data_IF_563957984230
#
_entry.id   IF_563957984230
#
_cell.length_a   1.000
_cell.length_b   1.000
_cell.length_c   1.000
_cell.angle_alpha   90.00
_cell.angle_beta   90.00
_cell.angle_gamma   90.00
#
_symmetry.space_group_name_H-M   'P 1'
#
loop_
_entity.id
_entity.type
_entity.pdbx_description
1 polymer ?
#
# COMPACT_ATOMS: atom_id res chain seq x y z
N UNK A 1 -18.63 -43.26 -66.83
CA UNK A 1 -19.62 -43.24 -65.80
C UNK A 1 -19.27 -43.65 -64.09
N UNK A 2 -18.77 -43.62 -63.34
CA UNK A 2 -19.01 -42.88 -61.86
C UNK A 2 -19.72 -44.09 -61.10
N UNK A 3 -18.57 -44.16 -59.61
CA UNK A 3 -17.99 -43.02 -59.08
C UNK A 3 -17.29 -44.08 -57.73
N UNK A 4 -16.19 -44.41 -57.24
CA UNK A 4 -15.51 -43.23 -56.22
C UNK A 4 -16.02 -44.21 -54.59
N UNK A 5 -15.09 -44.46 -54.61
CA UNK A 5 -15.21 -44.60 -52.99
C UNK A 5 -15.73 -44.14 -51.69
N UNK A 6 -15.89 -44.63 -50.69
CA UNK A 6 -16.07 -43.73 -49.44
C UNK A 6 -15.91 -45.17 -48.46
N UNK A 7 -14.47 -45.23 -47.53
CA UNK A 7 -14.11 -45.68 -46.71
C UNK A 7 -14.58 -44.75 -45.01
N UNK A 8 -15.51 -45.05 -44.68
CA UNK A 8 -16.31 -44.52 -43.33
C UNK A 8 -15.26 -44.88 -42.35
N UNK A 9 -14.19 -44.38 -41.93
CA UNK A 9 -13.37 -44.70 -40.92
C UNK A 9 -14.19 -44.26 -39.49
N UNK A 10 -14.46 -45.12 -38.70
CA UNK A 10 -15.29 -44.64 -37.31
C UNK A 10 -14.46 -43.95 -36.67
N UNK A 11 -14.01 -42.25 -36.63
CA UNK A 11 -13.23 -41.83 -35.62
C UNK A 11 -13.66 -41.61 -34.55
N UNK A 12 -13.77 -42.39 -33.42
CA UNK A 12 -14.77 -42.17 -32.01
C UNK A 12 -13.64 -40.91 -31.56
N UNK A 13 -13.86 -39.67 -31.19
CA UNK A 13 -13.37 -39.18 -30.54
C UNK A 13 -13.66 -38.93 -29.45
N UNK A 14 -12.69 -39.36 -28.38
CA UNK A 14 -12.89 -39.12 -27.42
C UNK A 14 -12.72 -37.74 -26.67
N UNK A 15 -13.64 -37.03 -26.76
CA UNK A 15 -13.58 -35.63 -26.02
C UNK A 15 -13.37 -35.76 -24.48
N UNK A 16 -11.59 -35.68 -24.16
CA UNK A 16 -11.41 -35.46 -22.45
C UNK A 16 -11.69 -34.43 -22.38
N UNK A 17 -12.72 -34.05 -21.35
CA UNK A 17 -13.28 -33.12 -20.63
C UNK A 17 -12.04 -32.77 -19.57
N UNK A 18 -11.61 -31.91 -19.89
CA UNK A 18 -10.40 -31.15 -18.79
C UNK A 18 -11.45 -30.77 -17.65
N UNK A 19 -11.38 -31.26 -16.61
CA UNK A 19 -11.72 -30.20 -15.49
C UNK A 19 -11.53 -28.77 -15.51
N UNK A 20 -11.87 -27.63 -15.25
CA UNK A 20 -10.90 -26.32 -14.90
C UNK A 20 -10.40 -26.52 -13.49
N UNK A 21 -9.13 -25.78 -13.48
CA UNK A 21 -8.04 -26.03 -12.76
C UNK A 21 -8.74 -24.14 -11.85
N UNK A 22 -8.82 -24.38 -10.62
CA UNK A 22 -8.75 -23.25 -10.19
C UNK A 22 -7.59 -22.72 -9.69
N UNK A 23 -7.41 -21.55 -10.38
CA UNK A 23 -6.42 -20.79 -9.90
C UNK A 23 -6.25 -19.77 -8.36
N UNK A 24 -6.76 -20.25 -7.78
CA UNK A 24 -6.89 -19.43 -5.85
C UNK A 24 -5.87 -19.48 -5.66
N UNK A 25 -5.18 -18.35 -5.37
CA UNK A 25 -3.88 -18.18 -4.52
C UNK A 25 -4.22 -18.17 -2.93
N UNK A 26 -3.73 -19.21 -2.31
CA UNK A 26 -3.69 -18.66 -0.40
C UNK A 26 -2.68 -18.30 0.09
N UNK A 27 -2.32 -17.77 0.88
CA UNK A 27 -0.63 -17.45 1.67
C UNK A 27 -1.21 -17.87 3.15
N UNK A 28 -0.06 -18.76 3.85
CA UNK A 28 0.35 -18.78 5.19
C UNK A 28 1.05 -18.32 5.28
N UNK A 29 1.74 -17.93 6.94
CA UNK A 29 3.02 -17.33 7.43
C UNK A 29 3.04 -18.35 8.68
N UNK A 30 4.09 -19.02 8.36
CA UNK A 30 4.67 -19.89 9.57
C UNK A 30 5.43 -19.10 10.96
N UNK A 31 6.17 -19.79 11.98
CA UNK A 31 5.83 -19.44 13.06
C UNK A 31 7.76 -18.53 12.67
N UNK A 32 8.27 -18.48 11.85
CA UNK A 32 9.34 -18.24 11.45
C UNK A 32 9.45 -16.53 10.58
N UNK A 33 8.12 -16.49 10.32
CA UNK A 33 7.87 -15.16 9.56
C UNK A 33 7.81 -15.26 8.19
N UNK A 34 8.28 -16.59 7.77
CA UNK A 34 8.14 -17.24 6.26
C UNK A 34 6.75 -17.25 5.13
N UNK A 35 6.47 -16.94 4.30
CA UNK A 35 5.47 -16.59 3.57
C UNK A 35 5.41 -18.11 2.73
N UNK A 36 4.31 -18.57 2.72
CA UNK A 36 4.18 -19.75 1.83
C UNK A 36 2.74 -19.16 1.16
N UNK A 37 2.79 -19.99 0.13
CA UNK A 37 1.76 -19.73 -0.87
C UNK A 37 1.67 -21.29 -1.71
N UNK A 38 0.31 -21.24 -1.70
CA UNK A 38 -0.42 -22.30 -2.62
C UNK A 38 -1.76 -22.37 -3.44
N UNK A 39 -1.73 -23.11 -4.45
CA UNK A 39 -3.01 -22.70 -4.99
C UNK A 39 -4.08 -24.20 -4.59
N UNK A 40 -3.39 -24.98 -3.86
CA UNK A 40 -4.14 -26.26 -2.99
C UNK A 40 -3.96 -26.29 -1.41
N UNK A 41 -4.81 -25.55 -0.69
CA UNK A 41 -4.39 -25.39 0.60
C UNK A 41 -4.53 -26.52 1.70
N UNK A 42 -3.95 -26.78 2.19
CA UNK A 42 -3.42 -28.53 2.95
C UNK A 42 -4.09 -28.51 4.24
N UNK A 43 -4.52 -27.19 4.70
CA UNK A 43 -5.25 -27.04 5.99
C UNK A 43 -5.78 -25.74 5.79
N UNK A 44 -6.42 -26.04 7.39
CA UNK A 44 -7.10 -24.52 7.78
C UNK A 44 -6.09 -23.09 8.39
N UNK A 45 -5.02 -23.00 7.74
CA UNK A 45 -4.00 -22.03 8.58
C UNK A 45 -3.55 -21.12 7.38
N UNK A 46 -4.44 -21.44 6.04
CA UNK A 46 -4.01 -20.94 4.84
C UNK A 46 -5.68 -19.75 4.37
N UNK A 47 -4.90 -18.72 4.13
CA UNK A 47 -5.58 -17.25 4.16
C UNK A 47 -5.63 -17.39 2.46
N UNK A 48 -7.27 -16.85 1.83
CA UNK A 48 -7.65 -16.71 0.68
C UNK A 48 -6.24 -15.34 0.24
N UNK A 49 -5.56 -15.38 -0.66
CA UNK A 49 -5.12 -14.53 -0.91
C UNK A 49 -5.80 -13.55 -2.70
N UNK A 50 -5.61 -14.90 -3.16
CA UNK A 50 -5.79 -14.40 -4.64
C UNK A 50 -7.18 -15.89 -5.12
N UNK A 51 -8.68 -14.67 -5.24
CA UNK A 51 -9.36 -15.71 -6.54
C UNK A 51 -9.35 -15.18 -7.86
N UNK A 52 -9.30 -16.24 -8.97
CA UNK A 52 -9.28 -16.67 -10.27
C UNK A 52 -9.95 -15.65 -10.83
N UNK A 53 -11.70 -15.33 -10.23
CA UNK A 53 -12.76 -15.15 -10.98
C UNK A 53 -13.44 -14.26 -10.18
N UNK A 54 -12.49 -13.30 -9.56
CA UNK A 54 -13.22 -12.30 -8.22
C UNK A 54 -13.60 -11.09 -9.92
N UNK A 55 -14.35 -10.32 -9.39
CA UNK A 55 -14.45 -9.49 -10.67
C UNK A 55 -13.63 -8.44 -10.11
N UNK A 56 -12.57 -8.30 -11.59
CA UNK A 56 -11.83 -7.06 -11.08
C UNK A 56 -12.45 -5.99 -11.39
N UNK A 57 -13.10 -5.30 -10.48
CA UNK A 57 -13.04 -4.37 -9.84
C UNK A 57 -12.16 -2.71 -10.40
N UNK A 58 -12.53 -2.33 -11.63
CA UNK A 58 -11.48 -1.48 -12.72
C UNK A 58 -11.28 0.03 -11.83
N UNK A 59 -10.71 -0.62 -10.39
CA UNK A 59 -9.77 0.28 -9.79
C UNK A 59 -8.94 0.07 -9.02
N UNK A 60 -7.97 -1.27 -8.99
CA UNK A 60 -7.06 -1.64 -8.38
C UNK A 60 -5.61 -0.74 -9.34
N UNK A 61 -5.75 0.42 -8.94
CA UNK A 61 -4.20 0.83 -8.99
C UNK A 61 -3.13 0.51 -7.64
N UNK A 62 -2.44 -0.22 -7.67
CA UNK A 62 -1.83 -0.63 -6.71
C UNK A 62 -0.83 0.36 -5.45
N UNK A 63 -1.79 0.52 -4.01
CA UNK A 63 -0.95 1.35 -3.64
C UNK A 63 0.43 2.03 -3.95
N UNK A 64 1.52 1.32 -4.39
CA UNK A 64 2.57 1.19 -5.19
C UNK A 64 2.63 2.62 -5.84
N UNK A 65 1.58 2.13 -7.16
CA UNK A 65 1.40 2.87 -7.97
C UNK A 65 0.99 4.27 -7.75
N UNK A 66 0.15 4.20 -6.42
CA UNK A 66 -1.12 5.57 -6.25
C UNK A 66 0.76 6.46 -5.56
N UNK A 67 1.23 6.18 -4.07
CA UNK A 67 2.44 6.38 -3.46
C UNK A 67 3.35 7.31 -5.25
N UNK A 68 3.82 6.41 -6.07
CA UNK A 68 5.03 6.43 -7.02
C UNK A 68 4.58 7.49 -7.44
N UNK A 69 3.14 7.86 -8.12
CA UNK A 69 2.50 8.80 -8.67
C UNK A 69 2.87 10.27 -7.94
N UNK A 70 2.26 10.14 -6.70
CA UNK A 70 2.18 11.52 -5.93
C UNK A 70 3.53 11.49 -5.38
N UNK A 71 4.47 10.79 -5.13
CA UNK A 71 6.27 10.90 -4.77
C UNK A 71 6.40 11.59 -5.60
N UNK A 72 6.44 11.36 -7.08
CA UNK A 72 7.27 11.84 -8.37
C UNK A 72 6.19 13.41 -8.14
N UNK A 73 4.97 13.86 -8.41
CA UNK A 73 4.44 14.92 -8.41
C UNK A 73 4.68 15.97 -7.50
N UNK A 74 5.04 15.57 -5.63
CA UNK A 74 5.30 16.47 -5.01
C UNK A 74 6.63 16.00 -4.76
N UNK A 75 8.01 15.85 -5.78
CA UNK A 75 9.24 15.54 -5.52
C UNK A 75 9.70 14.96 -3.88
N UNK A 76 9.06 14.05 -3.62
CA UNK A 76 9.52 13.24 -2.37
C UNK A 76 9.99 11.97 -2.65
N UNK A 77 11.25 11.42 -2.07
CA UNK A 77 11.69 10.24 -2.08
C UNK A 77 10.38 9.15 -1.75
N UNK A 78 10.06 8.25 -2.72
CA UNK A 78 8.71 7.00 -2.81
C UNK A 78 8.86 6.29 -1.23
N UNK A 79 10.36 5.69 -0.83
CA UNK A 79 10.52 5.36 0.30
C UNK A 79 10.77 6.39 1.32
N UNK A 80 10.50 7.47 1.11
CA UNK A 80 9.74 8.64 2.55
C UNK A 80 8.31 8.41 2.76
N UNK A 81 7.48 8.52 1.80
CA UNK A 81 5.77 7.82 1.86
C UNK A 81 5.60 7.21 1.87
N UNK A 82 6.47 5.89 1.68
CA UNK A 82 6.51 4.59 2.03
C UNK A 82 6.64 4.04 3.33
N UNK A 83 7.62 4.99 3.97
CA UNK A 83 7.55 5.05 5.52
C UNK A 83 6.64 5.58 6.56
N UNK A 84 6.67 6.74 6.07
CA UNK A 84 5.20 7.62 6.55
C UNK A 84 3.77 6.68 6.58
N UNK A 85 3.39 5.93 5.33
CA UNK A 85 2.38 5.56 5.30
C UNK A 85 2.06 3.65 6.62
N UNK A 86 3.92 3.61 6.53
CA UNK A 86 3.55 2.31 7.04
C UNK A 86 2.94 2.59 8.92
N UNK A 87 4.05 3.70 9.29
CA UNK A 87 4.19 4.29 10.81
C UNK A 87 2.27 4.43 11.36
N UNK A 88 2.01 5.22 10.33
CA UNK A 88 0.70 5.94 10.72
C UNK A 88 -0.29 5.18 10.11
N UNK A 89 -0.56 3.87 9.15
CA UNK A 89 -1.44 3.05 9.50
C UNK A 89 -1.16 2.07 9.28
N UNK A 90 0.22 1.36 8.79
CA UNK A 90 0.30 -0.22 8.42
C UNK A 90 -0.38 -0.10 7.13
N UNK A 91 -0.61 0.66 6.31
CA UNK A 91 -0.83 0.42 5.13
C UNK A 91 -2.86 0.05 5.35
N UNK A 92 -3.25 0.06 6.29
CA UNK A 92 -4.79 0.11 6.59
C UNK A 92 -5.47 1.27 6.44
N UNK A 93 -6.96 1.50 5.30
CA UNK A 93 -7.10 2.82 4.37
C UNK A 93 -8.10 3.34 5.41
N UNK A 94 -8.86 2.25 6.33
CA UNK A 94 -9.90 2.74 7.34
C UNK A 94 -9.55 2.80 8.72
N UNK A 95 -8.03 3.19 9.32
CA UNK A 95 -8.28 3.21 10.19
C UNK A 95 -8.24 4.93 10.52
N UNK A 96 -8.55 4.83 11.83
CA UNK A 96 -8.98 6.51 12.88
C UNK A 96 -8.14 6.24 14.19
N UNK A 97 -7.42 7.91 13.84
CA UNK A 97 -6.54 7.74 15.84
C UNK A 97 -7.49 8.24 16.58
N UNK A 98 -7.13 8.31 17.91
CA UNK A 98 -8.09 9.13 18.61
C UNK A 98 -7.70 10.28 18.70
N UNK A 99 -7.38 11.17 17.98
CA UNK A 99 -7.45 12.61 18.00
C UNK A 99 -7.61 12.54 16.48
N UNK A 100 -8.43 11.41 15.75
CA UNK A 100 -9.42 12.03 14.98
C UNK A 100 -8.67 11.98 13.39
N UNK A 101 -7.34 11.23 13.13
CA UNK A 101 -6.52 11.36 11.85
C UNK A 101 -7.11 10.23 11.66
N UNK A 102 -7.11 9.51 10.21
CA UNK A 102 -7.78 9.42 9.02
C UNK A 102 -7.13 9.08 8.03
N UNK A 103 -7.11 7.27 7.33
CA UNK A 103 -6.67 6.97 6.59
C UNK A 103 -5.10 6.58 6.43
N UNK A 104 -4.58 5.96 5.52
CA UNK A 104 -3.26 5.68 4.74
C UNK A 104 -2.32 6.57 5.68
N UNK A 105 -2.26 8.09 5.44
CA UNK A 105 -1.05 9.10 6.16
C UNK A 105 -1.85 9.83 7.21
N UNK A 106 -2.75 9.50 7.93
CA UNK A 106 -3.47 9.63 9.21
C UNK A 106 -3.76 11.26 9.11
N UNK A 107 -4.43 11.79 8.09
CA UNK A 107 -4.74 12.88 8.05
C UNK A 107 -5.76 13.14 8.96
N UNK A 108 -5.49 14.70 9.96
CA UNK A 108 -6.56 15.07 10.57
C UNK A 108 -7.38 15.83 9.81
N UNK A 109 -8.69 15.95 10.22
CA UNK A 109 -9.97 16.45 9.35
C UNK A 109 -9.55 17.78 8.84
N UNK A 110 -9.01 19.23 9.96
CA UNK A 110 -9.01 19.86 9.04
C UNK A 110 -7.90 20.24 8.05
N UNK A 111 -6.34 19.74 8.26
CA UNK A 111 -5.66 19.67 7.16
C UNK A 111 -6.55 18.28 6.13
N UNK A 112 -7.17 17.42 6.14
CA UNK A 112 -7.69 16.81 4.74
C UNK A 112 -8.74 18.26 4.22
N UNK A 113 -9.26 18.77 4.91
CA UNK A 113 -10.15 20.20 4.08
C UNK A 113 -9.27 20.60 3.42
N UNK A 114 -8.03 21.21 4.15
CA UNK A 114 -7.00 22.21 3.88
C UNK A 114 -6.89 21.71 2.32
N UNK A 115 -6.75 20.30 2.18
CA UNK A 115 -5.98 19.96 1.28
C UNK A 115 -7.06 19.13 0.20
N UNK A 116 -8.47 19.75 0.12
CA UNK A 116 -9.04 19.32 -0.60
C UNK A 116 -9.26 17.36 -0.65
N UNK A 117 -9.28 16.86 0.65
CA UNK A 117 -9.20 15.83 0.73
C UNK A 117 -10.99 15.20 0.89
N UNK A 118 -12.02 14.87 0.18
CA UNK A 118 -12.82 15.06 -0.01
C UNK A 118 -13.61 13.36 0.80
N UNK A 119 -12.44 12.56 0.62
CA UNK A 119 -13.10 11.15 1.56
C UNK A 119 -11.19 10.46 1.89
N UNK A 120 -11.21 10.89 3.15
CA UNK A 120 -10.23 10.71 3.93
C UNK A 120 -10.05 9.39 3.98
N UNK A 121 -10.63 8.11 3.83
CA UNK A 121 -10.55 6.77 3.54
C UNK A 121 -10.32 6.12 2.38
N UNK A 122 -10.28 7.01 0.90
CA UNK A 122 -10.10 7.08 -0.35
C UNK A 122 -8.81 6.71 -0.44
N UNK A 123 -8.11 5.48 -0.95
CA UNK A 123 -6.19 5.61 -0.74
C UNK A 123 -5.79 6.69 -1.37
N UNK A 124 -6.33 6.97 -3.02
CA UNK A 124 -5.92 8.04 -3.52
C UNK A 124 -5.94 9.56 -2.77
N UNK A 125 -7.04 9.81 -3.22
CA UNK A 125 -7.22 11.29 -1.92
C UNK A 125 -6.26 11.11 -1.06
N UNK A 126 -6.32 10.27 0.02
CA UNK A 126 -5.36 10.67 1.23
C UNK A 126 -3.94 10.36 0.86
N UNK A 127 -3.52 9.21 -0.26
CA UNK A 127 -1.88 9.42 -0.04
C UNK A 127 -1.51 10.35 -0.74
N UNK A 128 -2.60 11.45 -1.86
CA UNK A 128 -2.37 12.85 -2.82
C UNK A 128 -2.14 13.74 -1.50
N UNK A 129 -2.97 14.04 -0.42
CA UNK A 129 -3.01 14.61 0.43
C UNK A 129 -2.20 14.55 1.39
N UNK A 130 -2.05 13.98 1.86
CA UNK A 130 -0.59 13.42 2.83
C UNK A 130 0.73 13.21 1.98
N UNK A 131 0.90 13.26 1.08
CA UNK A 131 1.91 13.85 0.51
C UNK A 131 2.16 15.29 0.00
N UNK A 132 1.43 15.67 -0.10
CA UNK A 132 1.24 17.48 -0.62
C UNK A 132 1.57 17.87 1.14
N UNK A 133 1.00 17.46 1.97
CA UNK A 133 1.26 18.07 3.45
C UNK A 133 2.86 17.48 3.66
N UNK A 134 3.12 16.65 3.73
CA UNK A 134 4.80 15.97 3.78
C UNK A 134 5.87 16.73 2.99
N UNK A 135 5.46 17.30 1.80
CA UNK A 135 6.09 17.94 0.73
C UNK A 135 6.42 19.50 1.76
N UNK A 136 5.12 20.05 2.27
CA UNK A 136 4.70 21.37 2.58
C UNK A 136 5.36 21.36 4.02
N UNK A 137 5.92 20.37 4.79
CA UNK A 137 6.75 20.35 5.93
C UNK A 137 8.27 20.13 5.39
N UNK A 138 8.72 19.43 4.49
CA UNK A 138 9.87 19.58 3.79
C UNK A 138 10.52 20.82 3.78
N UNK A 139 9.04 21.96 3.10
CA UNK A 139 9.46 23.11 2.45
C UNK A 139 9.80 23.57 3.62
N UNK A 140 9.09 23.95 4.94
CA UNK A 140 8.64 25.04 5.91
C UNK A 140 9.79 24.79 6.59
N UNK A 141 11.10 23.17 6.51
CA UNK A 141 12.16 23.05 7.22
C UNK A 141 13.21 22.67 6.59
N UNK A 142 13.43 23.62 5.05
CA UNK A 142 14.59 23.51 4.59
C UNK A 142 15.13 22.22 4.29
N UNK A 143 14.21 20.87 3.90
CA UNK A 143 14.54 19.42 3.58
C UNK A 143 15.21 19.16 5.00
N UNK A 144 15.22 19.61 5.79
CA UNK A 144 15.20 18.43 6.71
C UNK A 144 14.34 17.71 7.12
N UNK A 145 14.62 16.43 6.86
CA UNK A 145 13.37 15.33 6.85
C UNK A 145 12.93 14.91 8.29
N UNK A 146 14.11 15.20 9.52
CA UNK A 146 13.98 15.11 10.59
C UNK A 146 12.44 16.20 11.38
N UNK A 147 13.00 17.08 11.20
CA UNK A 147 11.97 18.41 11.12
C UNK A 147 10.46 18.33 10.77
N UNK A 148 10.96 18.20 9.19
CA UNK A 148 9.70 17.76 8.99
C UNK A 148 8.94 16.86 9.07
N UNK A 149 9.05 15.45 9.71
CA UNK A 149 8.68 14.51 10.51
C UNK A 149 7.85 14.79 11.50
N UNK A 150 8.79 15.54 11.95
CA UNK A 150 8.21 15.92 13.65
C UNK A 150 7.09 16.93 13.18
N UNK A 151 7.22 17.90 12.41
CA UNK A 151 5.80 18.82 12.15
C UNK A 151 4.61 18.24 11.63
N UNK A 152 5.30 16.90 10.69
CA UNK A 152 3.97 16.24 10.49
C UNK A 152 3.12 15.63 11.32
N UNK A 153 3.58 15.22 12.43
CA UNK A 153 3.13 14.08 13.43
C UNK A 153 2.31 15.19 14.68
N UNK A 154 3.38 16.55 15.10
CA UNK A 154 3.09 17.50 16.03
C UNK A 154 2.59 18.82 15.80
N UNK A 155 2.78 19.01 14.58
CA UNK A 155 2.17 20.45 13.99
C UNK A 155 3.40 21.44 14.08
N UNK A 156 3.56 22.46 12.66
CA UNK A 156 4.43 22.82 12.47
C UNK A 156 5.10 23.72 13.65
N UNK A 157 3.35 24.74 13.98
CA UNK A 157 3.79 25.39 14.89
C UNK A 157 4.62 25.03 16.17
N UNK A 158 4.49 23.93 16.31
CA UNK A 158 5.10 23.06 17.36
C UNK A 158 6.64 23.15 17.76
N UNK A 159 7.00 22.57 16.31
CA UNK A 159 8.61 22.19 16.38
C UNK A 159 9.38 23.74 15.94
N UNK A 160 8.37 24.97 15.54
CA UNK A 160 8.70 26.09 15.45
C UNK A 160 8.91 26.89 16.79
N UNK A 161 8.12 26.44 17.81
CA UNK A 161 8.09 26.93 19.25
C UNK A 161 9.40 26.72 20.03
N UNK A 162 9.97 25.17 19.52
CA UNK A 162 10.58 24.69 20.34
C UNK A 162 12.38 24.59 20.02
N UNK A 163 11.98 25.50 18.21
CA UNK A 163 13.26 25.34 17.74
C UNK A 163 13.74 24.35 17.34
N UNK A 164 13.55 22.79 17.54
CA UNK A 164 13.77 21.73 17.38
C UNK A 164 12.72 20.50 17.26
N UNK A 165 12.63 19.20 17.14
CA UNK A 165 11.91 18.24 17.87
C UNK A 165 11.35 18.06 18.99
N UNK A 166 10.44 18.76 19.41
CA UNK A 166 9.65 18.64 20.36
C UNK A 166 10.11 17.81 21.72
N UNK A 167 10.09 17.65 22.93
CA UNK A 167 10.54 17.10 23.97
C UNK A 167 8.99 16.01 23.92
N UNK A 168 8.47 15.90 22.98
CA UNK A 168 7.23 14.52 23.19
C UNK A 168 7.37 13.24 22.76
N UNK A 169 7.70 12.21 23.93
CA UNK A 169 7.69 10.50 23.24
C UNK A 169 7.43 10.05 22.31
N UNK A 170 5.78 10.84 21.90
CA UNK A 170 5.05 10.25 20.72
C UNK A 170 6.21 11.00 19.38
N UNK A 171 6.40 11.71 19.42
CA UNK A 171 6.96 12.82 18.13
C UNK A 171 8.29 12.03 17.72
N UNK A 172 9.21 12.04 19.06
CA UNK A 172 10.59 11.91 19.20
C UNK A 172 10.78 9.85 18.65
N UNK A 173 9.24 9.04 19.18
CA UNK A 173 9.32 7.79 18.14
C UNK A 173 9.03 7.74 17.47
N UNK A 174 8.14 8.91 16.83
CA UNK A 174 7.81 8.96 15.25
C UNK A 174 8.61 9.00 14.44
N UNK A 175 9.37 10.30 14.76
CA UNK A 175 10.75 10.26 13.53
C UNK A 175 11.49 9.27 13.64
N UNK A 176 11.94 8.94 15.20
CA UNK A 176 12.69 7.33 15.02
C UNK A 176 12.28 6.02 14.19
N UNK A 177 10.91 5.79 13.94
CA UNK A 177 10.26 4.69 13.60
C UNK A 177 10.37 4.94 12.24
N UNK A 178 9.71 5.97 11.51
CA UNK A 178 9.85 6.74 10.28
C UNK A 178 11.43 6.70 9.54
N UNK A 179 12.23 7.27 10.21
CA UNK A 179 13.60 7.22 9.77
C UNK A 179 14.49 6.05 9.93
N UNK A 180 13.81 4.30 10.72
CA UNK A 180 14.23 3.07 10.69
C UNK A 180 13.62 2.33 9.06
N UNK A 181 12.40 3.06 8.67
CA UNK A 181 11.62 2.66 7.70
C UNK A 181 11.82 2.62 6.40
N UNK A 182 12.12 4.36 6.50
CA UNK A 182 12.78 4.92 5.17
C UNK A 182 14.08 4.12 4.54
N UNK A 183 15.49 3.94 5.74
CA UNK A 183 16.20 3.27 5.55
C UNK A 183 15.95 1.62 5.25
N UNK A 184 15.27 1.24 5.65
CA UNK A 184 14.64 -0.04 4.95
C UNK A 184 14.39 -0.08 3.43
N UNK A 185 13.86 1.22 3.12
CA UNK A 185 12.69 0.86 1.80
C UNK A 185 13.92 1.52 0.80
N UNK A 186 14.54 2.55 1.09
CA UNK A 186 15.97 2.55 0.47
C UNK A 186 16.99 1.51 0.09
N UNK A 187 16.92 0.70 0.70
CA UNK A 187 18.09 -0.55 0.94
C UNK A 187 17.80 -1.61 0.18
N UNK A 188 15.84 -1.54 0.60
CA UNK A 188 15.50 -3.32 -0.05
C UNK A 188 15.20 -3.35 -1.32
N UNK A 189 14.97 -2.48 -1.96
CA UNK A 189 14.65 -2.01 -3.13
C UNK A 189 13.29 -2.75 -4.05
N UNK A 190 12.37 -2.13 -3.45
CA UNK A 190 10.62 -2.60 -3.68
C UNK A 190 10.57 -4.17 -3.32
N UNK A 191 10.72 -4.30 -2.01
CA UNK A 191 10.02 -5.95 -1.95
C UNK A 191 9.09 -5.98 -1.45
N UNK A 192 7.95 -5.41 -1.36
CA UNK A 192 6.66 -5.09 -0.60
C UNK A 192 5.92 -5.16 -1.55
N UNK A 193 6.23 -5.58 -2.91
CA UNK A 193 4.86 -6.76 -3.46
C UNK A 193 5.52 -8.09 -4.52
#
# INVERSE_FOLDING_TARGET
>A
MSNIAFMVVLLMSLFVVIPPADADIYRYVDASGRVHFTDTPTHGRYDMYLKENAPVKATNRSYLDIIRRHATSYQLEEALVKAVIKVESDYQPKIVSRKGAQGLMQLIPETAKDLKVSNPFDPYENIRGGSEYLRMMLDLFNNDVELALAAYNSGPSTVKRYGGIPPYDETQNYVKKVKRYLDYYRQAGDPLL
#
